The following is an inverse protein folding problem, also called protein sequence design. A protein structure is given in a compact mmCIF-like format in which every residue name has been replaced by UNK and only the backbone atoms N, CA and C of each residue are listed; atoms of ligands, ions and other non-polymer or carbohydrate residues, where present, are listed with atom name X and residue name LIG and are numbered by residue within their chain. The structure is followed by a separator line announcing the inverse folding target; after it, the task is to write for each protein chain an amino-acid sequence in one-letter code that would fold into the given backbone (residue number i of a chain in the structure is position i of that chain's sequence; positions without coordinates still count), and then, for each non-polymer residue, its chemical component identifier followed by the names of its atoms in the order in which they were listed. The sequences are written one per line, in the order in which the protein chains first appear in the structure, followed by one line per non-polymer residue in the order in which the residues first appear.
data_IF_624222387734
#
_entry.id   IF_624222387734
#
_cell.length_a   1.000
_cell.length_b   1.000
_cell.length_c   1.000
_cell.angle_alpha   90.00
_cell.angle_beta   90.00
_cell.angle_gamma   90.00
#
_symmetry.space_group_name_H-M   'P 1'
#
loop_
_entity.id
_entity.type
_entity.pdbx_description
1 polymer ?
#
# COMPACT_ATOMS: atom_id res chain seq x y z
N UNK A 1 4.26 -9.24 13.09
CA UNK A 1 4.30 -8.94 12.04
C UNK A 1 3.31 -7.87 11.25
N UNK A 2 1.75 -9.00 11.44
CA UNK A 2 0.43 -8.31 10.86
C UNK A 2 0.00 -7.01 11.94
N UNK A 3 0.11 -7.70 13.58
CA UNK A 3 -0.05 -5.98 13.83
C UNK A 3 0.86 -5.16 14.00
N UNK A 4 1.93 -5.14 13.58
CA UNK A 4 3.29 -3.48 13.05
C UNK A 4 2.78 -2.85 12.11
N UNK A 5 2.24 -4.31 10.74
CA UNK A 5 1.89 -3.35 9.26
C UNK A 5 0.49 -2.41 9.85
N UNK A 6 -0.36 -3.23 10.51
CA UNK A 6 -2.20 -2.73 10.65
C UNK A 6 -1.56 -1.45 11.80
N UNK A 7 -0.29 -1.14 12.61
CA UNK A 7 -0.40 0.31 13.55
C UNK A 7 0.21 1.06 12.68
N UNK A 8 1.27 0.37 11.33
CA UNK A 8 1.73 1.31 10.44
C UNK A 8 0.82 2.47 9.38
N UNK A 9 -0.30 1.19 9.01
CA UNK A 9 -0.88 2.12 8.47
C UNK A 9 -2.12 3.30 8.65
N UNK A 10 -2.57 2.53 10.13
CA UNK A 10 -3.11 3.57 11.17
C UNK A 10 -2.53 4.42 11.37
N UNK A 11 -1.10 4.63 11.66
CA UNK A 11 -0.62 5.61 12.25
C UNK A 11 -0.39 6.57 10.55
N UNK A 12 -0.26 6.41 9.65
CA UNK A 12 -0.21 6.69 8.01
C UNK A 12 -1.69 7.62 7.90
N UNK A 13 -2.46 6.83 8.10
CA UNK A 13 -3.75 7.43 7.91
C UNK A 13 -4.12 8.45 9.33
N UNK A 14 -3.43 8.48 10.30
CA UNK A 14 -3.92 9.50 10.99
C UNK A 14 -3.44 10.67 11.43
N UNK A 15 -2.28 10.68 10.54
CA UNK A 15 -1.06 12.05 10.56
C UNK A 15 -1.20 12.32 9.23
N UNK A 16 -1.81 12.14 8.18
CA UNK A 16 -2.06 12.29 6.88
C UNK A 16 -3.05 13.45 6.65
N UNK A 17 -3.04 14.92 6.07
CA UNK A 17 -3.79 15.66 5.90
C UNK A 17 -5.62 15.10 4.49
N UNK A 18 -6.61 15.49 4.79
CA UNK A 18 -7.28 15.45 3.99
C UNK A 18 -7.08 15.62 3.11
N UNK A 19 -7.67 14.44 1.51
CA UNK A 19 -7.06 14.60 0.29
C UNK A 19 -5.58 14.63 -0.20
N UNK A 20 -5.06 13.55 0.56
CA UNK A 20 -3.83 13.37 0.59
C UNK A 20 -3.22 12.31 0.03
N UNK A 21 -2.10 12.26 -0.09
CA UNK A 21 -1.58 10.83 -0.92
C UNK A 21 -0.35 10.23 -0.33
N UNK A 22 -0.24 8.96 -0.17
CA UNK A 22 1.37 7.80 0.04
C UNK A 22 1.38 7.01 -1.32
N UNK A 23 2.85 7.47 -1.65
CA UNK A 23 3.39 6.29 -2.37
C UNK A 23 4.40 5.27 -1.91
N UNK A 24 4.33 4.53 -1.70
CA UNK A 24 5.25 3.32 -1.25
C UNK A 24 5.76 2.67 -2.50
N UNK A 25 7.14 2.50 -3.19
CA UNK A 25 8.05 1.74 -3.56
C UNK A 25 8.15 0.40 -2.87
N UNK A 26 8.12 -0.74 -3.06
CA UNK A 26 8.40 -1.86 -2.67
C UNK A 26 8.88 -3.02 -3.67
N UNK A 27 9.12 -4.20 -3.00
CA UNK A 27 9.47 -5.30 -3.33
C UNK A 27 8.96 -6.60 -2.59
N UNK A 28 7.83 -6.76 -3.26
CA UNK A 28 7.06 -8.20 -2.51
C UNK A 28 7.86 -9.39 -2.86
N UNK A 29 7.86 -10.21 -1.78
CA UNK A 29 8.15 -11.82 -2.62
C UNK A 29 7.02 -12.51 -3.63
N UNK A 30 6.01 -12.46 -3.59
CA UNK A 30 4.67 -13.02 -4.53
C UNK A 30 3.68 -11.85 -4.21
N UNK A 31 2.81 -12.14 -4.90
CA UNK A 31 1.48 -11.78 -5.00
C UNK A 31 0.40 -12.10 -3.74
N UNK A 32 0.40 -12.85 -3.10
CA UNK A 32 0.20 -13.37 -1.80
C UNK A 32 0.52 -12.28 -0.81
N UNK A 33 1.73 -11.77 -1.08
CA UNK A 33 1.97 -10.60 0.06
C UNK A 33 1.33 -9.07 -0.20
N UNK A 34 0.88 -8.95 -1.82
CA UNK A 34 0.62 -7.82 -1.75
C UNK A 34 -0.75 -8.03 -1.55
N UNK A 35 -1.77 -9.02 -2.24
CA UNK A 35 -2.38 -9.55 -1.37
C UNK A 35 -3.52 -9.16 -0.33
N UNK A 36 -2.27 -9.69 0.83
CA UNK A 36 -2.60 -9.57 2.16
C UNK A 36 -2.01 -7.99 2.99
N UNK A 37 -1.24 -7.18 2.20
CA UNK A 37 -1.29 -5.62 2.25
C UNK A 37 -2.54 -5.33 1.99
N UNK A 38 -3.15 -5.52 0.95
CA UNK A 38 -3.86 -4.69 0.29
C UNK A 38 -5.51 -5.19 1.48
N UNK A 39 -5.47 -6.73 1.84
CA UNK A 39 -6.66 -6.81 2.68
C UNK A 39 -6.52 -5.98 4.04
N UNK A 40 -4.87 -6.19 4.84
CA UNK A 40 -5.40 -5.26 5.69
C UNK A 40 -5.64 -3.87 5.71
N UNK A 41 -4.95 -3.07 4.73
CA UNK A 41 -5.55 -1.87 4.64
C UNK A 41 -6.56 -1.50 4.75
N UNK A 42 -7.07 -2.70 3.53
CA UNK A 42 -8.79 -2.34 3.86
C UNK A 42 -9.98 -2.55 4.86
N UNK A 43 -9.46 -3.44 6.01
CA UNK A 43 -9.84 -3.70 6.56
C UNK A 43 -9.82 -3.03 7.93
N UNK A 44 -8.67 -1.98 7.96
CA UNK A 44 -7.98 -1.21 8.96
C UNK A 44 -8.42 0.59 8.75
N UNK A 45 -8.04 0.46 7.59
CA UNK A 45 -8.18 2.41 7.50
C UNK A 45 -9.18 2.50 6.46
N UNK A 46 -9.63 3.84 6.00
CA UNK A 46 -10.04 4.16 4.92
C UNK A 46 -9.55 4.61 4.01
N UNK A 47 -8.29 4.36 3.79
CA UNK A 47 -7.47 4.89 2.62
C UNK A 47 -8.51 4.20 1.08
N UNK A 48 -8.18 4.37 0.16
CA UNK A 48 -8.33 3.98 -1.43
C UNK A 48 -6.92 3.95 -1.38
N UNK A 49 -6.93 2.20 -2.23
CA UNK A 49 -5.81 2.27 -2.29
C UNK A 49 -5.72 1.13 -4.07
N UNK A 50 -4.51 1.29 -3.89
CA UNK A 50 -4.42 0.61 -5.50
C UNK A 50 -2.27 0.13 -5.84
N UNK A 51 -2.44 -0.95 -6.48
CA UNK A 51 -0.84 -1.20 -6.84
C UNK A 51 -0.82 -0.56 -8.19
N UNK A 52 0.57 -0.19 -8.54
CA UNK A 52 0.95 -0.14 -9.86
C UNK A 52 2.04 -0.19 -9.95
N UNK A 53 1.92 -1.27 -11.27
CA UNK A 53 3.26 -2.12 -11.66
C UNK A 53 3.89 -1.22 -12.64
N UNK A 54 4.96 -0.61 -12.57
CA UNK A 54 6.26 -0.45 -13.60
C UNK A 54 6.79 -1.49 -14.42
N UNK A 55 6.99 -1.52 -15.53
CA UNK A 55 7.79 -2.71 -16.53
C UNK A 55 7.06 -3.70 -16.00
N UNK A 56 6.00 -4.20 -16.31
CA UNK A 56 5.74 -5.64 -15.32
C UNK A 56 5.66 -6.51 -16.17
N UNK A 57 6.22 -6.95 -17.43
CA UNK A 57 7.36 -8.05 -18.49
C UNK A 57 8.22 -7.64 -18.06
N UNK A 58 9.25 -6.71 -17.49
CA UNK A 58 11.02 -7.07 -16.95
C UNK A 58 11.05 -7.27 -15.76
N UNK A 59 10.84 -8.77 -15.33
CA UNK A 59 11.58 -9.19 -13.92
C UNK A 59 12.64 -8.36 -13.59
N UNK A 60 13.61 -7.66 -13.90
CA UNK A 60 14.51 -6.74 -13.90
C UNK A 60 14.29 -5.34 -13.23
N UNK A 61 13.51 -5.35 -14.59
CA UNK A 61 13.14 -3.60 -14.39
C UNK A 61 11.68 -3.34 -13.63
N UNK A 62 10.87 -4.13 -13.06
CA UNK A 62 9.86 -4.06 -12.51
C UNK A 62 9.61 -3.27 -11.28
N UNK A 63 9.13 -2.78 -11.23
CA UNK A 63 8.65 -1.95 -9.61
C UNK A 63 7.00 -1.98 -9.37
N UNK A 64 7.31 -2.04 -8.09
CA UNK A 64 5.58 -1.84 -7.62
C UNK A 64 5.80 -0.68 -6.59
N UNK A 65 4.58 0.03 -6.85
CA UNK A 65 4.14 0.84 -5.72
C UNK A 65 3.05 0.69 -5.59
N UNK A 66 2.81 0.84 -4.21
CA UNK A 66 1.52 1.24 -3.38
C UNK A 66 0.92 2.22 -3.35
N UNK A 67 -0.19 3.09 -4.15
CA UNK A 67 -0.81 4.26 -4.09
C UNK A 67 -1.71 4.13 -3.00
N UNK A 68 -1.78 4.98 -1.81
CA UNK A 68 -2.77 5.22 -1.07
C UNK A 68 -3.17 6.52 -1.13
N UNK A 69 -4.89 6.66 -1.27
CA UNK A 69 -5.59 8.13 -0.87
C UNK A 69 -6.18 8.21 0.25
N UNK A 70 -5.93 9.60 0.42
CA UNK A 70 -7.12 9.72 1.98
C UNK A 70 -8.35 10.60 1.47
N UNK A 71 -9.15 9.95 1.09
CA UNK A 71 -10.15 10.98 0.31
C UNK A 71 -11.06 12.02 1.31
N UNK A 72 -10.78 11.63 2.71
CA UNK A 72 -11.53 12.73 3.77
C UNK A 72 -10.93 12.67 4.85
#
# INVERSE_FOLDING_TARGET
MRSNLISLFRSFYNILKPNSRAVIQFYPKNNVVMENIGKIIRETTQFSGTFIIDNPNNPKKRKIFLLLEKKI
#
